data_IF_802977665561
#
_entry.id   IF_802977665561
#
_cell.length_a   1.000
_cell.length_b   1.000
_cell.length_c   1.000
_cell.angle_alpha   90.00
_cell.angle_beta   90.00
_cell.angle_gamma   90.00
#
_symmetry.space_group_name_H-M   'P 1'
#
loop_
_entity.id
_entity.type
_entity.pdbx_description
1 polymer ?
#
# COMPACT_ATOMS: atom_id res chain seq x y z
N UNK A 1 14.05 2.62 5.27
CA UNK A 1 14.98 2.84 5.89
C UNK A 1 16.52 2.32 5.62
N UNK A 2 17.08 2.69 6.42
CA UNK A 2 18.45 2.30 6.32
C UNK A 2 18.78 1.57 7.52
N UNK A 3 19.63 0.57 7.24
CA UNK A 3 19.98 -0.44 9.17
C UNK A 3 21.39 0.61 9.07
N UNK A 4 21.56 0.78 10.61
CA UNK A 4 23.28 1.02 11.08
C UNK A 4 23.94 -0.01 11.46
N UNK A 5 24.70 -0.54 11.01
CA UNK A 5 26.04 -1.57 11.44
C UNK A 5 26.83 -1.21 12.41
N UNK A 6 27.42 -1.46 12.94
CA UNK A 6 28.74 -1.48 14.06
C UNK A 6 29.79 -2.30 13.23
N UNK A 7 31.07 -1.73 13.67
CA UNK A 7 32.21 -2.56 12.70
C UNK A 7 32.15 -4.00 12.69
N UNK A 8 31.54 -4.97 13.74
CA UNK A 8 31.33 -6.43 13.39
C UNK A 8 30.18 -6.55 12.66
N UNK A 9 29.77 -5.38 11.89
CA UNK A 9 28.48 -5.99 11.04
C UNK A 9 27.27 -6.25 11.74
N UNK A 10 27.25 -6.05 12.90
CA UNK A 10 25.84 -6.28 13.81
C UNK A 10 25.36 -4.94 13.57
N UNK A 11 23.51 -4.89 13.48
CA UNK A 11 22.53 -3.98 13.33
C UNK A 11 22.46 -3.39 14.65
N UNK A 12 22.80 -2.05 14.84
CA UNK A 12 22.48 -1.35 16.22
C UNK A 12 21.63 -0.33 16.10
N UNK A 13 21.54 0.61 14.49
CA UNK A 13 20.18 0.79 15.01
C UNK A 13 19.86 1.28 13.37
N UNK A 14 18.89 1.64 13.33
CA UNK A 14 17.72 2.14 12.04
C UNK A 14 17.39 3.86 12.05
N UNK A 15 17.41 4.10 10.51
CA UNK A 15 17.05 5.50 10.58
C UNK A 15 15.73 5.59 9.40
N UNK A 16 14.97 5.52 9.71
CA UNK A 16 13.24 6.14 9.13
C UNK A 16 13.81 6.79 7.45
N UNK A 17 13.50 7.02 6.82
CA UNK A 17 13.48 7.35 5.60
C UNK A 17 12.90 8.83 5.40
N UNK A 18 11.33 8.68 6.03
CA UNK A 18 10.95 9.83 6.22
C UNK A 18 9.72 9.80 6.73
N UNK A 19 8.65 10.53 7.37
CA UNK A 19 7.22 10.58 7.72
C UNK A 19 6.39 10.07 6.50
N UNK A 20 5.56 9.17 7.03
CA UNK A 20 4.33 8.39 6.19
C UNK A 20 4.91 8.09 5.15
N UNK A 21 6.17 6.83 4.85
CA UNK A 21 6.63 7.28 3.35
C UNK A 21 5.85 6.33 2.49
N UNK A 22 5.03 5.44 2.78
CA UNK A 22 4.18 4.76 1.57
C UNK A 22 3.05 5.92 1.18
N UNK A 23 2.49 6.83 1.72
CA UNK A 23 1.71 8.10 1.41
C UNK A 23 2.52 8.72 0.39
N UNK A 24 3.85 9.25 1.11
CA UNK A 24 4.63 10.39 0.50
C UNK A 24 5.04 9.49 -0.94
N UNK A 25 5.07 8.28 -1.64
CA UNK A 25 5.93 7.65 -2.24
C UNK A 25 4.50 7.26 -3.43
N UNK A 26 2.65 7.75 -2.86
CA UNK A 26 1.89 7.66 -4.07
C UNK A 26 1.63 9.19 -4.35
N UNK A 27 2.30 10.14 -3.36
CA UNK A 27 2.38 11.79 -3.92
C UNK A 27 3.41 11.59 -4.84
N UNK A 28 4.57 11.52 -5.29
CA UNK A 28 5.57 11.14 -6.22
C UNK A 28 5.15 10.19 -7.14
N UNK A 29 4.40 9.75 -7.27
CA UNK A 29 3.72 8.73 -8.19
C UNK A 29 2.67 9.78 -9.21
N UNK A 30 2.03 10.90 -8.33
CA UNK A 30 1.35 11.52 -8.55
C UNK A 30 1.66 12.79 -10.07
N UNK A 31 2.67 13.10 -8.97
CA UNK A 31 3.44 13.94 -9.73
C UNK A 31 3.83 14.22 -10.90
N UNK A 32 3.89 12.76 -11.45
CA UNK A 32 4.13 12.46 -12.81
C UNK A 32 3.30 11.66 -13.09
N UNK A 33 1.98 12.28 -12.67
CA UNK A 33 0.69 12.12 -13.45
C UNK A 33 0.08 10.72 -13.27
N UNK A 34 0.70 9.53 -12.71
CA UNK A 34 0.59 8.23 -12.80
C UNK A 34 -1.15 8.09 -12.11
N UNK A 35 -1.65 7.46 -12.73
CA UNK A 35 -2.94 7.23 -11.56
C UNK A 35 -2.53 5.76 -10.84
N UNK A 36 -2.80 5.38 -9.51
CA UNK A 36 -2.47 4.77 -8.70
C UNK A 36 -3.09 3.71 -8.15
N UNK A 37 -3.01 2.66 -8.31
CA UNK A 37 -3.75 1.57 -7.36
C UNK A 37 -3.01 0.97 -6.26
N UNK A 38 -3.06 1.16 -5.17
CA UNK A 38 -2.95 0.32 -3.65
C UNK A 38 -3.35 -0.76 -2.98
N UNK A 39 -2.85 -1.81 -2.71
CA UNK A 39 -3.11 -2.81 -1.88
C UNK A 39 -2.28 -2.72 -0.52
N UNK A 40 -2.86 -3.31 0.42
CA UNK A 40 -2.45 -3.32 1.46
C UNK A 40 -3.47 -4.17 2.69
N UNK A 41 -2.26 -4.80 3.34
CA UNK A 41 -3.06 -5.82 4.55
C UNK A 41 -3.50 -5.38 5.67
N UNK A 42 -2.81 -4.00 6.66
CA UNK A 42 -2.59 -3.33 7.46
C UNK A 42 -2.98 -1.91 7.89
N UNK A 43 -3.50 -1.59 9.42
CA UNK A 43 -3.70 -0.21 9.72
C UNK A 43 -1.98 0.59 8.64
N UNK A 44 -0.89 0.55 9.08
CA UNK A 44 0.01 1.27 8.43
C UNK A 44 -0.42 1.61 7.14
N UNK A 45 -0.68 0.61 6.44
CA UNK A 45 -0.99 0.74 4.89
C UNK A 45 -2.25 2.19 4.29
N UNK A 46 -2.97 2.16 5.57
CA UNK A 46 -4.51 2.96 5.40
C UNK A 46 -4.24 4.37 4.78
N UNK A 47 -3.30 5.03 4.82
CA UNK A 47 -2.68 6.22 4.47
C UNK A 47 -1.91 6.19 2.62
N UNK A 48 -1.75 5.02 2.74
CA UNK A 48 -1.30 4.67 1.27
C UNK A 48 -2.54 4.66 0.64
N UNK A 49 -3.25 3.54 0.96
CA UNK A 49 -4.80 3.53 0.39
C UNK A 49 -5.76 4.62 0.10
N UNK A 50 -5.58 5.73 1.24
CA UNK A 50 -6.09 6.91 1.21
C UNK A 50 -6.14 7.34 0.01
N UNK A 51 -4.65 7.45 0.10
CA UNK A 51 -4.22 8.77 -0.32
C UNK A 51 -3.80 8.01 -2.25
N UNK A 52 -3.99 6.93 -2.42
CA UNK A 52 -4.22 6.39 -3.71
C UNK A 52 -5.70 6.69 -4.78
N UNK A 53 -5.79 6.25 -5.87
CA UNK A 53 -6.76 6.84 -6.86
C UNK A 53 -7.50 5.62 -6.47
N UNK A 54 -7.22 4.28 -6.15
CA UNK A 54 -8.50 3.36 -5.68
C UNK A 54 -7.30 2.20 -4.42
N UNK A 55 -7.67 2.35 -3.25
CA UNK A 55 -7.18 1.08 -1.99
C UNK A 55 -8.11 0.00 -2.22
N UNK A 56 -7.50 -1.11 -1.94
CA UNK A 56 -7.98 -2.57 -1.69
C UNK A 56 -7.11 -3.38 -0.92
N UNK A 57 -8.17 -3.62 0.34
CA UNK A 57 -7.43 -4.71 1.76
C UNK A 57 -6.96 -5.88 0.95
N UNK A 58 -5.86 -6.36 1.60
CA UNK A 58 -5.67 -7.40 0.96
C UNK A 58 -5.19 -8.54 1.98
N UNK A 59 -6.03 -9.58 2.76
CA UNK A 59 -5.54 -10.26 4.02
C UNK A 59 -5.72 -9.15 5.01
N UNK A 60 -6.16 -8.58 5.17
CA UNK A 60 -6.56 -7.43 6.09
C UNK A 60 -7.45 -8.33 7.19
N UNK A 61 -6.45 -7.83 8.57
CA UNK A 61 -7.34 -8.05 9.76
C UNK A 61 -9.22 -7.66 9.32
N UNK A 62 -10.29 -8.67 10.50
CA UNK A 62 -11.58 -8.11 10.49
C UNK A 62 -11.92 -6.49 11.36
N UNK A 63 -10.84 -6.15 11.81
CA UNK A 63 -11.08 -4.74 12.64
C UNK A 63 -10.63 -3.73 11.65
N UNK A 64 -9.76 -3.70 11.01
CA UNK A 64 -8.92 -2.84 9.88
C UNK A 64 -10.32 -2.96 8.67
N UNK A 65 -10.69 -4.16 8.39
CA UNK A 65 -11.77 -4.06 7.53
C UNK A 65 -13.20 -2.93 8.16
N UNK A 66 -13.44 -3.40 9.19
CA UNK A 66 -14.41 -2.16 9.66
C UNK A 66 -14.26 -1.31 10.04
N UNK A 67 -13.13 -1.03 9.96
CA UNK A 67 -13.08 0.75 10.09
C UNK A 67 -12.97 1.36 9.06
N UNK A 68 -11.91 0.82 7.85
CA UNK A 68 -11.86 1.08 6.56
C UNK A 68 -13.06 0.35 5.10
N UNK A 69 -14.09 0.85 5.11
CA UNK A 69 -15.20 0.21 4.51
C UNK A 69 -15.19 0.59 3.16
N UNK A 70 -14.48 1.53 3.23
CA UNK A 70 -14.62 2.17 1.92
C UNK A 70 -13.38 1.25 1.06
N UNK A 71 -12.94 0.79 1.14
CA UNK A 71 -11.44 -0.12 0.81
C UNK A 71 -12.42 -1.71 0.52
N UNK A 72 -12.28 -2.16 -1.07
CA UNK A 72 -12.87 -3.41 -1.10
C UNK A 72 -11.83 -4.74 -0.23
N UNK A 73 -12.08 -5.70 0.71
CA UNK A 73 -11.21 -6.26 0.76
C UNK A 73 -11.42 -7.53 0.49
N UNK A 74 -10.34 -8.16 0.22
CA UNK A 74 -10.25 -9.60 -0.80
C UNK A 74 -9.36 -10.93 -0.26
N UNK A 75 -9.34 -11.66 0.03
CA UNK A 75 -8.45 -12.54 0.51
C UNK A 75 -7.99 -13.77 -0.24
N UNK A 76 -7.68 -13.98 -1.81
CA UNK A 76 -7.55 -14.39 -2.37
C UNK A 76 -6.80 -13.33 -3.48
N UNK A 77 -5.91 -13.88 -4.42
CA UNK A 77 -5.36 -13.23 -5.51
C UNK A 77 -5.61 -13.42 -6.96
N UNK A 78 -6.64 -14.32 -6.80
CA UNK A 78 -7.49 -13.76 -8.19
C UNK A 78 -8.86 -12.92 -7.68
N UNK A 79 -9.11 -13.11 -6.71
CA UNK A 79 -9.93 -12.00 -6.50
C UNK A 79 -9.47 -10.45 -6.26
N UNK A 80 -7.78 -10.23 -5.98
CA UNK A 80 -7.17 -9.32 -5.63
C UNK A 80 -6.96 -8.92 -7.20
N UNK A 81 -6.67 -9.58 -8.13
CA UNK A 81 -6.64 -9.14 -9.56
C UNK A 81 -7.79 -8.75 -10.08
N UNK A 82 -9.04 -9.39 -9.80
CA UNK A 82 -10.38 -8.78 -10.19
C UNK A 82 -10.32 -7.34 -9.58
N UNK A 83 -10.20 -7.05 -8.38
CA UNK A 83 -9.81 -5.85 -8.10
C UNK A 83 -9.21 -4.56 -8.87
N UNK A 84 -7.92 -4.96 -9.03
CA UNK A 84 -7.06 -3.99 -9.81
C UNK A 84 -7.75 -4.11 -11.24
N UNK A 85 -8.58 -5.27 -12.00
CA UNK A 85 -9.04 -4.95 -12.91
C UNK A 85 -10.32 -3.72 -13.23
N UNK A 86 -11.05 -4.41 -12.14
CA UNK A 86 -12.40 -3.45 -11.53
C UNK A 86 -11.77 -1.29 -11.49
N UNK A 87 -10.55 -1.64 -10.87
CA UNK A 87 -10.31 -0.53 -10.46
C UNK A 87 -8.98 0.11 -11.68
N UNK A 88 -9.25 -0.45 -12.79
CA UNK A 88 -8.47 0.49 -13.90
C UNK A 88 -9.30 0.86 -14.80
N UNK A 89 -8.45 2.36 -15.57
CA UNK A 89 -9.53 3.04 -16.64
C UNK A 89 -8.70 2.20 -17.67
N UNK A 90 -8.26 1.21 -17.66
CA UNK A 90 -8.09 0.67 -19.44
C UNK A 90 -8.78 -0.91 -18.92
N UNK A 91 -9.26 -0.96 -20.45
CA UNK A 91 -9.63 -2.57 -20.60
C UNK A 91 -8.11 -3.57 -20.64
N UNK A 92 -8.14 -4.09 -19.33
CA UNK A 92 -7.43 -5.57 -19.40
C UNK A 92 -8.19 -6.92 -19.14
N UNK A 93 -7.26 -7.80 -19.74
CA UNK A 93 -7.84 -9.44 -19.54
C UNK A 93 -7.33 -10.09 -18.17
N UNK A 94 -7.51 -11.00 -17.48
CA UNK A 94 -7.14 -11.93 -16.62
C UNK A 94 -6.31 -12.77 -16.96
#
# INVERSE_FOLDING_TARGET
HRLITDETDRVVDYQLRQKDPKRQSVIALKSLYYRVIAAGDSYNDTTMLSEAHAGILFHAPDNVIAEFPQFPAVHTFDELKQEFLKASNRKLAL
#
